data_IF_560506347532
#
_entry.id   IF_560506347532
#
_cell.length_a   1.000
_cell.length_b   1.000
_cell.length_c   1.000
_cell.angle_alpha   90.00
_cell.angle_beta   90.00
_cell.angle_gamma   90.00
#
_symmetry.space_group_name_H-M   'P 1'
#
loop_
_entity.id
_entity.type
_entity.pdbx_description
1 polymer ?
#
# COMPACT_ATOMS: atom_id res chain seq x y z
N UNK A 1 13.95 -7.02 12.51
CA UNK A 1 13.37 -8.47 12.07
C UNK A 1 12.42 -7.49 11.48
N UNK A 2 12.25 -8.11 10.13
CA UNK A 2 11.29 -7.23 8.96
C UNK A 2 10.09 -7.56 9.30
N UNK A 3 8.85 -7.17 9.97
CA UNK A 3 7.69 -7.93 9.57
C UNK A 3 7.08 -7.02 8.50
N UNK A 4 6.35 -7.27 7.33
CA UNK A 4 5.37 -6.49 6.65
C UNK A 4 4.51 -6.97 6.61
N UNK A 5 3.64 -5.35 7.22
CA UNK A 5 1.93 -6.38 7.52
C UNK A 5 1.14 -5.65 6.25
N UNK A 6 0.13 -5.75 5.85
CA UNK A 6 -0.72 -5.31 4.96
C UNK A 6 -1.99 -5.56 4.78
N UNK A 7 -2.88 -4.62 4.97
CA UNK A 7 -4.46 -4.71 6.06
C UNK A 7 -5.28 -4.20 4.68
N UNK A 8 -6.50 -5.02 4.42
CA UNK A 8 -6.88 -4.37 3.49
C UNK A 8 -8.85 -4.55 3.87
N UNK A 9 -9.46 -3.38 3.61
CA UNK A 9 -10.43 -3.68 4.12
C UNK A 9 -11.55 -3.41 2.93
N UNK A 10 -13.07 -3.90 3.14
CA UNK A 10 -14.37 -4.08 1.88
C UNK A 10 -15.16 -3.52 2.96
N UNK A 11 -16.16 -2.68 2.12
CA UNK A 11 -17.45 -1.80 2.79
C UNK A 11 -18.43 -2.48 1.77
N UNK A 12 -19.36 -3.15 2.11
CA UNK A 12 -20.53 -3.17 1.59
C UNK A 12 -21.46 -2.77 1.33
N UNK A 13 -22.01 -1.99 0.01
CA UNK A 13 -22.97 -1.49 -0.45
C UNK A 13 -24.27 -1.02 0.73
N UNK A 14 -24.52 -1.83 1.21
CA UNK A 14 -25.60 -1.73 2.53
C UNK A 14 -25.08 -1.23 3.63
N UNK A 15 -23.89 -1.15 3.62
CA UNK A 15 -22.83 0.01 4.96
C UNK A 15 -23.03 -1.12 6.33
N UNK A 16 -23.47 -2.59 6.02
CA UNK A 16 -23.66 -3.23 7.63
C UNK A 16 -22.74 -4.14 7.69
N UNK A 17 -21.71 -4.93 6.83
CA UNK A 17 -20.70 -5.59 7.15
C UNK A 17 -19.56 -4.65 6.02
N UNK A 18 -18.47 -4.16 7.43
CA UNK A 18 -17.08 -4.29 6.89
C UNK A 18 -16.11 -5.57 7.01
N UNK A 19 -15.72 -6.25 5.85
CA UNK A 19 -14.72 -7.20 5.59
C UNK A 19 -13.32 -6.86 5.98
N UNK A 20 -12.15 -6.97 6.65
CA UNK A 20 -11.22 -7.04 6.74
C UNK A 20 -10.08 -8.40 6.20
N UNK A 21 -9.38 -7.97 5.72
CA UNK A 21 -8.12 -9.00 4.96
C UNK A 21 -6.55 -8.62 5.30
N UNK A 22 -6.28 -8.71 6.62
CA UNK A 22 -4.75 -8.45 6.77
C UNK A 22 -3.55 -9.68 6.63
N UNK A 23 -2.34 -9.38 6.02
CA UNK A 23 -1.51 -10.02 5.20
C UNK A 23 -0.37 -9.67 6.18
N UNK A 24 0.23 -10.38 7.28
CA UNK A 24 1.71 -10.42 7.98
C UNK A 24 2.42 -11.42 6.86
N UNK A 25 3.47 -10.76 6.66
CA UNK A 25 4.40 -11.50 6.29
C UNK A 25 5.54 -11.36 7.28
N UNK A 26 6.32 -12.58 7.56
CA UNK A 26 7.13 -12.66 8.52
C UNK A 26 8.51 -13.53 7.92
N UNK A 27 9.48 -12.88 7.51
CA UNK A 27 10.70 -13.62 6.85
C UNK A 27 9.73 -14.42 5.90
N UNK A 28 9.65 -15.98 5.83
CA UNK A 28 9.48 -17.23 5.01
C UNK A 28 7.98 -17.59 5.29
N UNK A 29 7.51 -16.60 6.06
CA UNK A 29 5.98 -17.14 6.42
C UNK A 29 4.94 -15.97 6.06
N UNK A 30 3.80 -16.28 5.72
CA UNK A 30 2.97 -15.71 5.78
C UNK A 30 1.35 -15.95 6.21
N UNK A 31 1.22 -14.56 7.66
CA UNK A 31 0.04 -15.36 7.98
C UNK A 31 -1.04 -14.67 7.33
N UNK A 32 -2.11 -14.28 6.99
CA UNK A 32 -3.51 -13.95 6.34
C UNK A 32 -4.58 -14.23 7.44
N UNK A 33 -4.85 -12.95 7.85
CA UNK A 33 -6.14 -13.25 8.67
C UNK A 33 -7.30 -12.25 7.75
N UNK A 34 -8.55 -12.89 8.25
CA UNK A 34 -9.71 -12.36 7.37
C UNK A 34 -10.99 -12.58 8.27
N UNK A 35 -12.09 -11.40 7.74
CA UNK A 35 -13.04 -11.42 8.87
C UNK A 35 -13.82 -10.72 8.54
N UNK A 36 -15.31 -10.57 9.88
CA UNK A 36 -16.16 -9.21 9.71
C UNK A 36 -15.60 -8.67 10.96
N UNK A 37 -15.13 -7.12 10.34
CA UNK A 37 -14.90 -6.06 11.83
C UNK A 37 -15.97 -6.08 12.74
N UNK A 38 -15.10 -6.24 13.72
CA UNK A 38 -15.96 -7.22 15.17
C UNK A 38 -16.37 -8.36 15.43
N UNK A 39 -15.69 -9.67 14.98
CA UNK A 39 -15.19 -11.05 14.80
C UNK A 39 -13.85 -11.46 14.93
N UNK A 40 -13.70 -12.57 15.48
CA UNK A 40 -12.02 -12.75 15.67
C UNK A 40 -11.90 -12.95 14.29
N UNK A 41 -12.32 -13.45 13.20
CA UNK A 41 -11.47 -13.48 11.88
C UNK A 41 -11.04 -15.06 12.05
N UNK A 42 -10.94 -15.56 10.87
CA UNK A 42 -9.99 -17.14 10.39
C UNK A 42 -8.68 -16.53 10.52
N UNK A 43 -8.03 -17.39 10.69
CA UNK A 43 -6.47 -17.51 10.32
C UNK A 43 -6.13 -18.52 9.47
N UNK A 44 -5.04 -18.26 8.10
CA UNK A 44 -4.27 -19.20 7.77
C UNK A 44 -2.97 -18.45 7.71
N UNK A 45 -2.08 -20.24 8.08
CA UNK A 45 -0.36 -20.17 7.83
C UNK A 45 0.02 -20.30 6.79
N UNK A 46 0.83 -19.85 5.87
CA UNK A 46 1.53 -20.70 4.87
C UNK A 46 3.21 -20.05 4.85
N UNK A 47 3.79 -21.24 4.96
CA UNK A 47 5.15 -21.43 4.98
C UNK A 47 5.84 -21.41 3.52
N UNK A 48 6.90 -20.63 2.94
CA UNK A 48 7.93 -20.79 2.07
C UNK A 48 8.78 -21.20 1.90
N UNK A 49 9.75 -21.45 1.47
CA UNK A 49 11.34 -21.88 0.97
C UNK A 49 11.87 -20.38 1.42
N UNK A 50 11.55 -19.51 0.94
CA UNK A 50 12.54 -17.94 0.88
C UNK A 50 11.86 -16.60 0.90
N UNK A 51 12.17 -15.73 1.84
CA UNK A 51 11.67 -14.44 1.83
C UNK A 51 10.84 -13.85 0.63
N UNK A 52 11.72 -13.55 -0.45
CA UNK A 52 11.14 -13.39 -1.60
C UNK A 52 9.87 -14.07 -2.53
N UNK A 53 10.02 -15.82 -1.91
CA UNK A 53 8.68 -16.19 -2.67
C UNK A 53 7.37 -15.96 -1.37
N UNK A 54 7.46 -15.80 -0.23
CA UNK A 54 6.81 -15.13 0.96
C UNK A 54 6.16 -13.84 -0.11
N UNK A 55 7.27 -12.95 0.16
CA UNK A 55 6.48 -11.64 -0.32
C UNK A 55 6.17 -11.44 -1.71
N UNK A 56 6.67 -12.42 -2.43
CA UNK A 56 5.66 -12.34 -3.77
C UNK A 56 4.17 -13.17 -3.76
N UNK A 57 3.96 -14.78 -3.13
CA UNK A 57 3.09 -14.94 -2.60
C UNK A 57 1.93 -13.80 -1.90
N UNK A 58 2.28 -13.21 -0.55
CA UNK A 58 1.57 -12.14 -0.08
C UNK A 58 1.33 -11.01 -1.44
N UNK A 59 1.63 -10.17 -2.12
CA UNK A 59 1.71 -9.59 -3.19
C UNK A 59 0.56 -9.92 -3.92
N UNK A 60 0.59 -11.03 -4.41
CA UNK A 60 -0.37 -11.84 -5.12
C UNK A 60 -1.85 -12.00 -4.74
N UNK A 61 -1.71 -11.98 -3.27
CA UNK A 61 -2.79 -12.28 -2.45
C UNK A 61 -3.67 -10.76 -2.30
N UNK A 62 -2.71 -9.88 -2.04
CA UNK A 62 -2.87 -8.60 -1.92
C UNK A 62 -4.03 -8.21 -2.69
N UNK A 63 -2.84 -8.00 -4.36
CA UNK A 63 -3.35 -7.91 -5.81
C UNK A 63 -4.48 -8.60 -6.01
N UNK A 64 -5.09 -10.02 -6.27
CA UNK A 64 -6.33 -11.01 -6.00
C UNK A 64 -7.30 -10.29 -5.18
N UNK A 65 -7.07 -9.40 -4.21
CA UNK A 65 -7.98 -8.80 -3.23
C UNK A 65 -8.27 -7.60 -3.79
N UNK A 66 -7.42 -6.67 -3.67
CA UNK A 66 -7.61 -5.78 -4.68
C UNK A 66 -8.34 -5.29 -6.01
N UNK A 67 -8.34 -6.28 -6.66
CA UNK A 67 -9.15 -6.96 -7.80
C UNK A 67 -10.88 -6.98 -7.58
N UNK A 68 -11.01 -7.74 -6.26
CA UNK A 68 -11.91 -7.76 -5.70
C UNK A 68 -12.88 -6.55 -5.21
N UNK A 69 -12.56 -5.47 -5.25
CA UNK A 69 -12.98 -4.53 -4.64
C UNK A 69 -12.53 -3.97 -2.93
N UNK A 70 -11.88 -5.00 -2.37
CA UNK A 70 -10.95 -4.28 -1.09
C UNK A 70 -10.01 -3.48 -1.29
N UNK A 71 -9.99 -2.20 -0.63
CA UNK A 71 -9.37 -1.47 -0.30
C UNK A 71 -7.84 -1.38 0.22
N UNK A 72 -6.19 -1.05 0.33
CA UNK A 72 -5.54 -0.77 0.98
C UNK A 72 -6.01 -0.09 2.40
N UNK A 73 -5.75 -0.22 3.87
CA UNK A 73 -6.00 0.90 4.58
C UNK A 73 -5.48 1.81 4.44
N UNK A 74 -5.68 2.94 4.80
CA UNK A 74 -5.37 4.49 4.91
C UNK A 74 -3.73 4.36 5.25
N UNK A 75 -3.89 3.53 6.48
CA UNK A 75 -2.19 3.21 7.27
C UNK A 75 -1.32 1.86 6.20
N UNK A 76 -1.55 1.69 5.33
CA UNK A 76 -0.51 0.97 4.85
C UNK A 76 0.17 0.98 3.24
N UNK A 77 -0.54 2.65 2.83
CA UNK A 77 0.48 2.60 1.79
C UNK A 77 1.53 3.49 2.12
N UNK A 78 1.98 4.11 0.83
CA UNK A 78 3.11 4.79 0.42
C UNK A 78 2.42 6.02 0.37
N UNK A 79 2.68 6.64 1.91
CA UNK A 79 2.62 8.42 1.81
C UNK A 79 3.23 9.13 0.98
N UNK A 80 2.71 10.05 -0.17
CA UNK A 80 3.34 11.17 -0.81
C UNK A 80 2.73 12.42 -0.28
N UNK A 81 3.47 13.16 0.10
CA UNK A 81 2.74 15.02 -0.28
C UNK A 81 3.86 15.50 -1.38
N UNK A 82 2.30 16.75 -1.43
CA UNK A 82 2.42 17.14 -2.71
C UNK A 82 3.29 18.74 -2.36
N UNK A 83 4.53 19.11 -2.51
CA UNK A 83 4.84 20.45 -2.02
C UNK A 83 4.71 21.68 -3.50
N UNK A 84 5.02 22.63 -3.08
CA UNK A 84 5.37 23.78 -4.23
C UNK A 84 7.28 23.93 -4.00
N UNK A 85 7.81 23.36 -5.07
CA UNK A 85 9.10 23.46 -5.38
C UNK A 85 9.29 24.79 -6.58
N UNK A 86 9.15 25.89 -5.67
CA UNK A 86 9.26 27.04 -7.07
C UNK A 86 8.00 27.46 -7.23
N UNK A 87 8.15 27.70 -8.79
CA UNK A 87 6.40 27.70 -9.84
C UNK A 87 6.11 25.87 -10.14
N UNK A 88 7.02 24.95 -9.42
CA UNK A 88 6.10 23.59 -9.86
C UNK A 88 5.73 23.20 -8.67
N UNK A 89 4.62 22.08 -8.83
CA UNK A 89 4.07 21.31 -8.14
C UNK A 89 5.17 20.23 -7.89
N UNK A 90 5.86 19.38 -7.34
CA UNK A 90 6.65 18.23 -7.06
C UNK A 90 5.92 17.22 -5.95
N UNK A 91 5.95 16.19 -5.92
CA UNK A 91 5.64 15.34 -4.58
C UNK A 91 7.17 14.13 -4.47
N UNK A 92 6.42 14.04 -3.08
CA UNK A 92 8.26 13.86 -2.07
C UNK A 92 7.17 12.46 -1.57
N UNK A 93 8.06 11.47 -1.23
CA UNK A 93 8.04 10.59 -0.49
C UNK A 93 8.00 10.53 1.34
N UNK A 94 6.89 10.61 2.10
CA UNK A 94 6.59 11.08 3.58
C UNK A 94 6.98 9.68 4.34
N UNK A 95 6.61 8.28 3.37
CA UNK A 95 6.63 7.20 4.16
C UNK A 95 8.35 6.96 4.49
N UNK A 96 8.55 6.33 5.76
CA UNK A 96 9.33 5.62 6.46
C UNK A 96 10.48 4.45 5.31
N UNK A 97 11.82 4.69 4.89
CA UNK A 97 12.06 3.91 4.16
C UNK A 97 12.45 3.83 2.82
N UNK A 98 11.96 5.22 1.94
CA UNK A 98 11.61 5.54 1.34
C UNK A 98 12.92 7.13 1.07
N UNK A 99 13.66 7.78 0.26
CA UNK A 99 13.90 8.84 -0.35
C UNK A 99 13.28 10.32 -0.67
N UNK A 100 13.09 10.96 0.41
CA UNK A 100 12.33 12.24 0.46
C UNK A 100 13.06 12.55 -1.17
N UNK A 101 13.77 12.86 -0.65
CA UNK A 101 14.89 13.75 -1.95
C UNK A 101 14.86 13.46 -3.52
N UNK A 102 14.14 12.10 -3.35
CA UNK A 102 14.00 11.54 -4.83
C UNK A 102 12.70 12.35 -5.60
N UNK A 103 12.91 12.76 -6.80
CA UNK A 103 11.73 12.71 -7.29
C UNK A 103 10.47 11.80 -7.72
N UNK A 104 9.17 12.16 -7.61
CA UNK A 104 7.94 11.06 -7.76
C UNK A 104 7.51 11.00 -9.17
N UNK A 105 7.46 10.35 -10.02
CA UNK A 105 6.59 10.54 -10.75
C UNK A 105 4.90 10.36 -10.63
N UNK A 106 4.47 11.17 -10.63
CA UNK A 106 2.77 11.01 -10.32
C UNK A 106 1.87 11.86 -11.34
N UNK A 107 0.97 11.49 -11.65
CA UNK A 107 0.33 12.36 -12.65
C UNK A 107 -0.15 13.64 -11.92
N UNK A 108 0.55 14.94 -13.06
CA UNK A 108 0.27 16.35 -13.00
C UNK A 108 -1.23 16.71 -12.55
N UNK A 109 -2.37 16.12 -12.92
CA UNK A 109 -4.02 16.46 -13.57
C UNK A 109 -4.55 16.46 -11.99
N UNK A 110 -3.98 15.64 -11.01
CA UNK A 110 -4.30 15.85 -9.67
C UNK A 110 -3.74 16.21 -8.76
N UNK A 111 -2.15 16.87 -8.83
CA UNK A 111 -1.93 17.07 -7.69
C UNK A 111 -2.49 18.73 -7.28
N UNK A 112 -2.63 18.65 -5.91
CA UNK A 112 -2.99 19.71 -4.94
C UNK A 112 -1.59 20.15 -4.36
N UNK A 113 -1.61 21.78 -4.09
CA UNK A 113 -0.53 21.94 -3.04
C UNK A 113 -0.62 21.64 -1.38
N UNK A 114 0.15 21.16 -1.12
CA UNK A 114 0.12 20.83 0.68
C UNK A 114 -0.82 19.35 0.82
N UNK A 115 -1.58 18.91 -0.43
CA UNK A 115 -1.85 17.59 -0.35
C UNK A 115 -1.21 16.38 -0.27
N UNK A 116 -1.75 15.38 0.94
CA UNK A 116 -1.40 14.35 1.01
C UNK A 116 -2.03 13.02 0.01
N UNK A 117 -1.28 12.40 -0.79
CA UNK A 117 -1.96 10.84 -1.41
C UNK A 117 -1.59 9.86 -0.70
N UNK A 118 -2.37 8.36 -0.82
CA UNK A 118 -1.35 7.37 -0.49
C UNK A 118 -1.78 6.79 -1.23
N UNK A 119 -0.54 5.85 -2.04
CA UNK A 119 -0.51 5.01 -2.83
C UNK A 119 -0.34 3.94 -2.69
N UNK A 120 -0.67 2.40 -3.35
CA UNK A 120 -0.13 1.17 -3.23
C UNK A 120 1.06 0.65 -2.84
N UNK A 121 2.27 1.60 -3.78
CA UNK A 121 3.40 0.53 -4.01
C UNK A 121 4.41 2.40 -4.81
N UNK A 122 5.25 2.76 -4.42
CA UNK A 122 6.57 3.38 -5.10
C UNK A 122 7.76 2.44 -5.52
N UNK A 123 7.80 2.52 -6.80
CA UNK A 123 9.36 1.42 -7.59
C UNK A 123 10.14 2.90 -7.53
N UNK A 124 11.51 2.49 -6.99
CA UNK A 124 12.42 3.10 -7.83
C UNK A 124 12.69 2.67 -9.47
N UNK A 125 12.63 3.89 -10.09
CA UNK A 125 13.34 3.27 -11.52
C UNK A 125 14.87 2.93 -11.65
N UNK A 126 14.86 1.82 -12.34
CA UNK A 126 15.94 1.56 -13.25
C UNK A 126 17.77 2.20 -13.28
N UNK A 127 17.58 3.40 -13.17
CA UNK A 127 18.14 4.17 -12.96
C UNK A 127 19.01 4.72 -11.62
N UNK A 128 17.68 4.88 -10.71
CA UNK A 128 18.14 5.33 -9.28
C UNK A 128 17.42 6.57 -9.22
N UNK A 129 17.12 7.13 -10.05
CA UNK A 129 17.09 8.97 -10.31
C UNK A 129 15.57 9.44 -9.74
N UNK A 130 14.80 8.35 -10.12
CA UNK A 130 13.49 8.81 -9.22
C UNK A 130 12.13 7.65 -9.04
N UNK A 131 11.36 7.82 -8.13
CA UNK A 131 10.30 6.81 -8.02
C UNK A 131 9.40 7.06 -8.82
N UNK A 132 8.33 6.06 -9.02
CA UNK A 132 7.39 5.56 -10.58
C UNK A 132 5.99 5.21 -9.59
N UNK A 133 5.07 5.68 -9.59
CA UNK A 133 4.00 5.32 -8.71
C UNK A 133 3.35 4.41 -8.97
N UNK A 134 2.93 3.05 -8.41
CA UNK A 134 1.76 2.24 -9.18
C UNK A 134 0.92 1.93 -8.48
N UNK A 135 0.23 1.40 -8.94
CA UNK A 135 -1.37 0.99 -8.25
C UNK A 135 -2.08 2.20 -8.39
N UNK A 136 -3.53 2.00 -6.98
CA UNK A 136 -4.36 3.04 -7.14
C UNK A 136 -3.88 4.20 -6.47
N UNK A 137 -4.37 5.51 -6.70
CA UNK A 137 -3.93 6.92 -6.04
C UNK A 137 -4.83 7.18 -5.34
N UNK A 138 -4.71 7.35 -3.88
CA UNK A 138 -5.65 8.00 -3.54
C UNK A 138 -5.72 9.28 -2.61
N UNK A 139 -6.01 10.20 -2.48
CA UNK A 139 -6.21 11.62 -1.76
C UNK A 139 -6.37 11.15 -0.29
N UNK A 140 -5.73 11.75 0.57
CA UNK A 140 -5.94 11.39 2.42
C UNK A 140 -6.39 13.29 2.33
N UNK A 141 -7.74 13.23 2.97
CA UNK A 141 -8.22 14.45 3.54
C UNK A 141 -8.06 14.90 4.97
#
# INVERSE_FOLDING_TARGET
MAEDTAYLEQSETDGATHKFYEVVTENTQVRIRYGRIGDQGQTQVSTHATTEMAQKFAQKKLRDKLNKGYEHDAAQGVILECFRDGSRLRMRVTSAGYDATLRVQFPQNIREEHARYIVDEVRLNTDGNFYRVHGDIRRLV
#
